data_IF_645356631453
#
_entry.id   IF_645356631453
#
_cell.length_a   1.000
_cell.length_b   1.000
_cell.length_c   1.000
_cell.angle_alpha   90.00
_cell.angle_beta   90.00
_cell.angle_gamma   90.00
#
_symmetry.space_group_name_H-M   'P 1'
#
loop_
_entity.id
_entity.type
_entity.pdbx_description
1 polymer ?
#
# COMPACT_ATOMS: atom_id res chain seq x y z
N UNK A 1 -12.90 -14.09 6.22
CA UNK A 1 -12.31 -12.49 6.55
C UNK A 1 -13.02 -12.06 5.21
N UNK A 2 -13.57 -10.60 5.78
CA UNK A 2 -14.12 -10.37 4.95
C UNK A 2 -14.34 -8.87 4.49
N UNK A 3 -13.23 -8.95 3.09
CA UNK A 3 -12.90 -7.30 2.82
C UNK A 3 -14.61 -6.89 2.91
N UNK A 4 -14.20 -5.77 3.54
CA UNK A 4 -15.04 -4.77 3.62
C UNK A 4 -14.57 -3.76 2.36
N UNK A 5 -15.00 -4.23 1.07
CA UNK A 5 -14.96 -3.21 -0.24
C UNK A 5 -16.04 -2.10 0.20
N UNK A 6 -15.45 -0.78 0.84
CA UNK A 6 -16.01 0.17 0.12
C UNK A 6 -16.18 0.66 -1.01
N UNK A 7 -17.19 -0.13 -1.61
CA UNK A 7 -18.05 0.65 -2.76
C UNK A 7 -18.56 1.87 -2.59
N UNK A 8 -18.19 3.01 -2.25
CA UNK A 8 -18.63 4.31 -2.78
C UNK A 8 -18.26 4.74 -3.64
N UNK A 9 -19.26 4.52 -4.62
CA UNK A 9 -18.71 4.71 -6.18
C UNK A 9 -18.62 6.66 -6.31
N UNK A 10 -17.52 7.49 -6.18
CA UNK A 10 -16.94 8.48 -6.19
C UNK A 10 -16.94 8.29 -8.13
N UNK A 11 -17.71 8.96 -8.63
CA UNK A 11 -17.02 9.19 -9.69
C UNK A 11 -15.63 9.84 -10.11
N UNK A 12 -15.03 9.23 -10.50
CA UNK A 12 -13.73 9.83 -11.12
C UNK A 12 -13.90 11.26 -11.50
N UNK A 13 -13.23 12.44 -10.73
CA UNK A 13 -13.05 13.74 -11.36
C UNK A 13 -13.18 13.62 -12.69
N UNK A 14 -12.24 12.94 -13.43
CA UNK A 14 -11.73 12.62 -14.66
C UNK A 14 -11.97 11.80 -15.62
N UNK A 15 -13.29 11.02 -15.74
CA UNK A 15 -13.59 10.02 -15.88
C UNK A 15 -12.16 8.81 -16.25
N UNK A 16 -11.07 8.59 -15.37
CA UNK A 16 -10.15 7.99 -15.42
C UNK A 16 -10.41 6.94 -15.33
N UNK A 17 -11.41 6.16 -14.82
CA UNK A 17 -11.69 4.89 -14.10
C UNK A 17 -12.28 4.23 -15.52
N UNK A 18 -11.43 3.30 -16.17
CA UNK A 18 -11.89 2.27 -17.41
C UNK A 18 -11.31 0.70 -17.18
N UNK A 19 -12.13 -0.09 -17.87
CA UNK A 19 -11.99 -1.83 -17.62
C UNK A 19 -11.08 -1.51 -18.86
N UNK A 20 -10.55 -3.08 -18.26
CA UNK A 20 -9.03 -3.99 -19.12
C UNK A 20 -9.94 -5.19 -19.79
N UNK A 21 -9.57 -4.93 -21.35
CA UNK A 21 -10.39 -6.22 -21.94
C UNK A 21 -10.83 -7.64 -21.64
N UNK A 22 -10.25 -7.94 -20.51
CA UNK A 22 -10.41 -9.00 -19.67
C UNK A 22 -11.03 -9.21 -18.43
N UNK A 23 -11.52 -8.26 -18.30
CA UNK A 23 -11.81 -8.00 -16.41
C UNK A 23 -11.21 -6.90 -15.70
N UNK A 24 -11.29 -6.35 -14.78
CA UNK A 24 -10.71 -5.65 -13.74
C UNK A 24 -10.63 -4.04 -14.39
N UNK A 25 -10.09 -2.80 -13.48
CA UNK A 25 -10.47 -1.68 -13.63
C UNK A 25 -8.90 -1.19 -13.24
N UNK A 26 -8.90 0.23 -14.51
CA UNK A 26 -7.76 0.66 -14.32
C UNK A 26 -8.01 2.32 -14.53
N UNK A 27 -7.29 3.11 -13.41
CA UNK A 27 -7.31 4.92 -13.80
C UNK A 27 -6.28 5.22 -14.54
N UNK A 28 -6.64 5.74 -15.63
CA UNK A 28 -6.24 6.02 -17.30
C UNK A 28 -5.91 7.72 -16.45
N UNK A 29 -4.73 7.99 -16.37
CA UNK A 29 -3.82 9.25 -16.29
C UNK A 29 -4.44 10.19 -17.46
N UNK A 30 -4.20 9.59 -18.53
CA UNK A 30 -4.38 10.44 -20.27
C UNK A 30 -5.93 10.97 -19.86
N UNK A 31 -6.35 10.34 -19.27
CA UNK A 31 -7.82 10.93 -19.37
C UNK A 31 -7.73 12.93 -18.50
N UNK A 32 -6.76 12.82 -18.03
CA UNK A 32 -6.74 14.35 -17.50
C UNK A 32 -6.54 15.26 -18.74
N UNK A 33 -6.12 14.82 -20.04
CA UNK A 33 -5.58 15.54 -21.23
C UNK A 33 -7.02 16.15 -21.44
N UNK A 34 -8.07 15.48 -21.65
CA UNK A 34 -9.42 16.07 -22.01
C UNK A 34 -9.66 17.60 -21.04
N UNK A 35 -9.01 17.49 -19.97
CA UNK A 35 -9.15 18.34 -18.74
C UNK A 35 -8.17 19.80 -19.24
N UNK A 36 -7.04 19.58 -20.48
CA UNK A 36 -5.99 20.41 -20.17
C UNK A 36 -5.01 20.28 -19.71
N UNK A 37 -5.44 19.17 -19.16
CA UNK A 37 -3.62 18.86 -17.95
C UNK A 37 -2.70 17.88 -19.17
N UNK A 38 -1.71 18.14 -19.35
CA UNK A 38 -0.59 17.14 -20.39
C UNK A 38 -0.14 16.28 -19.49
N UNK A 39 0.14 14.72 -19.32
CA UNK A 39 0.47 14.34 -18.36
C UNK A 39 1.49 12.96 -19.36
N UNK A 40 1.41 13.48 -20.70
CA UNK A 40 2.61 13.05 -21.70
C UNK A 40 3.65 13.24 -21.38
N UNK A 41 4.60 14.60 -20.38
CA UNK A 41 5.45 15.13 -20.72
C UNK A 41 5.91 14.86 -19.09
N UNK A 42 5.04 13.98 -18.06
CA UNK A 42 5.41 13.89 -16.72
C UNK A 42 6.37 12.59 -16.62
N UNK A 43 7.46 13.15 -15.67
CA UNK A 43 8.19 11.62 -15.54
C UNK A 43 7.68 10.45 -14.72
N UNK A 44 7.89 9.08 -14.79
CA UNK A 44 7.27 7.53 -14.21
C UNK A 44 7.02 8.11 -13.17
N UNK A 45 7.59 8.42 -11.90
CA UNK A 45 7.56 8.47 -10.71
C UNK A 45 6.53 9.79 -10.32
N UNK A 46 6.27 10.57 -11.28
CA UNK A 46 5.34 11.75 -11.05
C UNK A 46 3.91 10.82 -11.62
N UNK A 47 3.73 10.02 -12.72
CA UNK A 47 2.55 9.11 -13.25
C UNK A 47 2.01 8.01 -11.87
N UNK A 48 3.04 7.56 -11.48
CA UNK A 48 2.77 6.62 -10.27
C UNK A 48 1.68 7.28 -9.44
N UNK A 49 2.78 8.49 -8.58
CA UNK A 49 1.57 9.24 -7.87
C UNK A 49 0.90 9.73 -7.92
N UNK A 50 0.43 10.11 -9.71
CA UNK A 50 -0.57 10.95 -10.05
C UNK A 50 -1.84 9.70 -10.44
N UNK A 51 -1.76 8.87 -10.77
CA UNK A 51 -2.41 7.32 -10.57
C UNK A 51 -2.66 7.19 -9.66
N UNK A 52 -1.68 6.72 -8.34
CA UNK A 52 -2.26 6.23 -7.04
C UNK A 52 -3.39 7.48 -6.70
N UNK A 53 -3.20 8.92 -6.90
CA UNK A 53 -4.08 9.99 -6.25
C UNK A 53 -5.81 9.60 -6.86
N UNK A 54 -5.49 9.36 -8.25
CA UNK A 54 -6.86 9.15 -9.11
C UNK A 54 -7.78 7.68 -8.43
N UNK A 55 -6.95 7.11 -8.09
CA UNK A 55 -7.25 5.61 -7.62
C UNK A 55 -7.90 5.54 -6.42
N UNK A 56 -7.01 6.51 -5.79
CA UNK A 56 -7.66 6.84 -3.66
C UNK A 56 -8.59 8.33 -3.85
N UNK A 57 -9.24 8.47 -5.17
CA UNK A 57 -9.86 9.85 -4.96
C UNK A 57 -11.49 9.99 -4.23
N UNK A 58 -11.28 10.82 -3.39
CA UNK A 58 -12.68 10.74 -2.43
C UNK A 58 -13.41 11.77 -2.28
N UNK A 59 -12.80 12.78 -2.53
CA UNK A 59 -13.23 14.17 -2.48
C UNK A 59 -12.93 14.91 -0.69
N UNK A 60 -12.06 13.97 0.02
CA UNK A 60 -11.65 14.62 1.37
C UNK A 60 -10.69 14.52 1.85
N UNK A 61 -9.88 13.13 1.98
CA UNK A 61 -8.34 13.04 1.72
C UNK A 61 -8.02 13.26 0.80
N UNK A 62 -8.29 12.77 -0.78
CA UNK A 62 -7.55 13.26 -1.92
C UNK A 62 -8.78 13.93 -2.58
N UNK A 63 -8.06 15.35 -2.69
CA UNK A 63 -8.93 15.90 -3.41
C UNK A 63 -8.92 16.50 -5.21
N UNK A 64 -9.87 16.97 -5.91
CA UNK A 64 -9.09 17.28 -6.95
C UNK A 64 -8.12 18.04 -7.55
N UNK A 65 -8.00 19.27 -6.49
CA UNK A 65 -6.89 20.25 -6.17
C UNK A 65 -5.58 19.36 -6.46
N UNK A 66 -5.84 18.20 -5.72
CA UNK A 66 -4.01 17.40 -5.55
C UNK A 66 -3.84 16.85 -6.47
N UNK A 67 -5.10 16.37 -6.88
CA UNK A 67 -4.71 15.59 -8.62
C UNK A 67 -4.27 16.49 -9.48
N UNK A 68 -4.52 17.75 -9.57
CA UNK A 68 -4.24 18.77 -10.55
C UNK A 68 -2.56 19.46 -10.37
N UNK A 69 -2.68 19.59 -8.90
CA UNK A 69 -1.12 19.95 -8.43
C UNK A 69 -0.20 18.75 -8.84
N UNK A 70 -0.29 17.81 -8.82
CA UNK A 70 0.50 16.70 -9.39
C UNK A 70 0.80 16.47 -11.02
N UNK A 71 -0.36 16.80 -11.58
CA UNK A 71 -0.48 16.88 -13.12
C UNK A 71 0.22 17.80 -13.46
N UNK A 72 0.10 19.52 -13.17
CA UNK A 72 1.03 20.23 -13.10
C UNK A 72 2.41 20.44 -12.77
N UNK A 73 2.91 19.45 -12.18
CA UNK A 73 4.61 19.51 -11.84
C UNK A 73 5.39 19.40 -12.78
N UNK A 74 6.21 20.42 -12.33
CA UNK A 74 7.26 20.98 -13.48
C UNK A 74 8.96 21.02 -12.65
N UNK A 75 10.02 20.26 -13.40
CA UNK A 75 11.34 20.01 -12.70
C UNK A 75 11.28 21.41 -12.00
N UNK A 76 11.42 22.93 -12.09
CA UNK A 76 11.95 23.89 -10.70
C UNK A 76 10.11 24.77 -10.31
N UNK A 77 9.16 23.98 -10.63
CA UNK A 77 7.74 24.39 -9.90
C UNK A 77 7.83 24.41 -8.28
N UNK A 78 7.28 24.97 -7.47
CA UNK A 78 6.70 25.18 -6.09
C UNK A 78 5.93 23.70 -6.05
N UNK A 79 6.44 23.48 -4.55
CA UNK A 79 6.65 21.75 -4.13
C UNK A 79 5.29 22.19 -3.10
N UNK A 80 4.52 21.31 -2.93
CA UNK A 80 3.43 21.27 -1.72
C UNK A 80 2.88 19.30 -1.42
N UNK A 81 2.74 19.09 -0.95
CA UNK A 81 2.16 18.58 -0.21
C UNK A 81 1.02 17.47 -1.09
N UNK A 82 1.34 16.76 -1.27
CA UNK A 82 0.71 15.31 -2.00
C UNK A 82 -0.25 14.71 -0.66
N UNK A 83 -1.20 14.10 -0.72
CA UNK A 83 -1.79 12.91 -0.14
C UNK A 83 -1.14 11.62 -0.67
N UNK A 84 -0.95 11.18 0.00
CA UNK A 84 -0.55 9.64 -0.46
C UNK A 84 -0.82 8.29 0.53
N UNK A 85 -1.85 7.55 -0.42
CA UNK A 85 -2.03 6.09 0.72
C UNK A 85 -1.66 4.90 -0.49
N UNK A 86 -0.36 4.41 -0.23
CA UNK A 86 0.17 2.89 -0.70
C UNK A 86 -1.04 1.85 -0.45
N UNK A 87 -0.91 1.12 -1.32
CA UNK A 87 -1.41 0.21 -1.96
C UNK A 87 -1.22 -1.00 -0.85
N UNK A 88 0.19 -1.08 -0.29
CA UNK A 88 0.68 -2.30 0.85
C UNK A 88 2.00 -1.98 1.49
N UNK A 89 2.12 -1.94 2.44
CA UNK A 89 3.04 -1.75 3.68
C UNK A 89 3.96 -3.16 3.39
N UNK A 90 5.25 -2.91 3.63
CA UNK A 90 6.40 -4.55 3.61
C UNK A 90 7.20 -3.95 4.58
N UNK A 91 7.04 -4.22 5.55
CA UNK A 91 8.07 -4.33 6.80
C UNK A 91 8.80 -5.28 7.10
N UNK A 92 10.07 -5.20 7.36
CA UNK A 92 11.15 -6.31 7.37
C UNK A 92 10.92 -6.29 8.79
N UNK A 93 11.49 -7.54 9.17
CA UNK A 93 11.81 -8.28 10.86
C UNK A 93 12.25 -6.71 12.15
N UNK A 94 13.26 -5.63 11.57
CA UNK A 94 13.41 -4.87 12.52
C UNK A 94 12.72 -3.90 12.57
N UNK A 95 11.81 -3.42 11.71
CA UNK A 95 11.02 -2.31 11.95
C UNK A 95 9.06 -3.40 11.94
N UNK A 96 9.49 -4.50 11.51
CA UNK A 96 7.81 -4.84 11.46
C UNK A 96 7.57 -5.24 12.75
N UNK A 97 8.68 -6.07 14.00
CA UNK A 97 8.17 -6.10 15.11
C UNK A 97 8.02 -5.24 15.90
N UNK A 98 8.56 -4.24 16.02
CA UNK A 98 7.71 -3.24 17.19
C UNK A 98 6.72 -2.62 16.50
N UNK A 99 6.52 -2.65 15.39
CA UNK A 99 5.01 -2.17 15.03
C UNK A 99 4.27 -3.22 15.20
N UNK A 100 4.16 -4.42 15.12
CA UNK A 100 3.29 -5.43 15.94
C UNK A 100 2.76 -5.24 16.87
N UNK A 101 4.10 -5.51 17.91
CA UNK A 101 3.64 -5.25 19.57
C UNK A 101 3.09 -4.21 19.71
N UNK A 102 3.34 -2.55 19.17
CA UNK A 102 2.50 -1.37 19.40
C UNK A 102 1.10 -1.31 18.75
N UNK A 103 1.04 -2.51 17.73
CA UNK A 103 -0.76 -2.55 17.41
C UNK A 103 -1.25 -4.04 18.59
N UNK A 104 -0.48 -4.62 19.22
CA UNK A 104 -0.71 -5.78 20.01
C UNK A 104 -1.22 -4.90 21.20
N UNK A 105 -0.20 -3.76 22.24
CA UNK A 105 -0.79 -3.33 22.96
C UNK A 105 -1.66 -2.38 22.61
N UNK A 106 -2.13 -1.50 21.50
CA UNK A 106 -3.26 -0.71 20.95
C UNK A 106 -4.71 -1.62 21.35
N UNK A 107 -4.76 -2.58 21.36
CA UNK A 107 -5.97 -4.20 20.93
C UNK A 107 -5.80 -3.91 23.10
N UNK A 108 -5.08 -4.26 23.52
CA UNK A 108 -5.16 -4.29 24.70
C UNK A 108 -5.78 -3.47 25.51
N UNK A 109 -5.15 -1.77 25.12
CA UNK A 109 -5.56 -0.63 25.39
C UNK A 109 -7.39 -0.58 25.15
N UNK A 110 -7.40 -0.79 24.08
CA UNK A 110 -9.27 -1.11 22.98
C UNK A 110 -9.89 -1.32 24.24
N UNK A 111 -9.46 -2.93 24.66
CA UNK A 111 -10.40 -4.07 25.36
C UNK A 111 -10.32 -3.00 27.00
N UNK A 112 -9.51 -2.83 27.31
CA UNK A 112 -9.43 -2.03 28.84
C UNK A 112 -10.47 -1.20 29.30
N UNK A 113 -10.59 -0.57 27.79
CA UNK A 113 -11.54 1.20 27.65
C UNK A 113 -13.06 0.76 27.22
N UNK A 114 -13.16 -1.24 26.87
CA UNK A 114 -14.60 -1.64 26.67
C UNK A 114 -14.76 -1.72 25.41
N UNK A 115 -14.07 -1.28 24.24
CA UNK A 115 -13.93 -1.03 22.96
C UNK A 115 -13.66 -2.32 21.85
N UNK A 116 -14.01 -2.72 21.03
CA UNK A 116 -13.96 -3.53 20.05
C UNK A 116 -12.04 -3.25 19.30
N UNK A 117 -11.32 -4.75 19.75
CA UNK A 117 -10.12 -4.85 19.70
C UNK A 117 -9.91 -4.66 18.00
N UNK A 118 -10.87 -5.69 17.40
CA UNK A 118 -10.59 -6.01 16.13
C UNK A 118 -10.41 -4.66 14.74
N UNK A 119 -10.77 -3.62 15.76
CA UNK A 119 -11.17 -2.24 15.10
C UNK A 119 -9.50 -1.43 14.62
N UNK A 120 -8.51 -2.12 16.03
CA UNK A 120 -7.14 -1.90 15.55
C UNK A 120 -6.94 -2.61 14.40
N UNK A 121 -6.48 -1.91 13.37
CA UNK A 121 -5.62 -2.92 12.32
C UNK A 121 -5.41 -1.15 11.13
N UNK A 122 -4.25 -1.93 10.89
CA UNK A 122 -3.65 -0.76 9.41
C UNK A 122 -4.40 -0.56 8.67
N UNK A 123 -4.45 0.81 8.12
CA UNK A 123 -5.99 1.25 7.01
C UNK A 123 -5.40 0.59 5.64
N UNK A 124 -4.54 0.15 5.14
CA UNK A 124 -4.09 -0.67 4.25
C UNK A 124 -3.03 -2.04 4.58
N UNK A 125 -3.14 -2.86 3.76
CA UNK A 125 -2.26 -4.66 3.69
C UNK A 125 -0.93 -4.25 4.21
N UNK A 126 -0.12 -4.75 5.48
CA UNK A 126 0.68 -4.75 5.55
C UNK A 126 1.24 -6.02 6.24
N UNK A 127 2.32 -6.56 5.25
CA UNK A 127 3.08 -8.01 5.39
C UNK A 127 4.43 -7.03 6.33
N UNK A 128 4.63 -8.23 7.04
CA UNK A 128 5.73 -8.76 7.79
C UNK A 128 6.58 -9.70 7.18
N UNK A 129 7.87 -9.22 6.70
CA UNK A 129 9.09 -10.42 5.75
C UNK A 129 9.90 -10.33 6.19
N UNK A 130 10.47 -11.51 7.02
CA UNK A 130 11.97 -11.82 7.27
C UNK A 130 13.21 -11.86 6.51
N UNK A 131 13.84 -10.91 6.20
CA UNK A 131 15.06 -10.58 4.71
C UNK A 131 16.14 -10.52 6.09
N UNK A 132 16.37 -11.30 7.18
CA UNK A 132 17.41 -11.70 8.07
C UNK A 132 18.29 -12.74 7.13
N UNK A 133 19.33 -13.11 6.97
CA UNK A 133 20.52 -13.93 6.46
C UNK A 133 20.20 -15.45 7.80
N UNK A 134 19.33 -16.40 6.84
CA UNK A 134 19.25 -17.62 7.57
C UNK A 134 20.74 -18.64 6.88
N UNK A 135 20.78 -19.82 7.76
CA UNK A 135 22.11 -21.22 7.52
C UNK A 135 21.56 -21.92 6.73
N UNK A 136 21.72 -22.24 5.66
CA UNK A 136 21.38 -23.45 5.30
C UNK A 136 21.89 -24.64 5.82
N UNK A 137 21.91 -25.15 6.46
CA UNK A 137 22.31 -26.52 6.84
C UNK A 137 21.96 -28.15 6.13
N UNK A 138 20.70 -28.21 5.57
CA UNK A 138 20.47 -29.55 4.99
C UNK A 138 20.49 -28.67 3.39
N UNK A 139 20.89 -29.26 2.11
CA UNK A 139 20.44 -28.70 1.00
C UNK A 139 19.55 -29.26 0.52
N UNK A 140 19.01 -28.63 -0.49
CA UNK A 140 18.10 -28.99 -1.52
C UNK A 140 17.88 -30.96 -2.18
N UNK A 141 19.10 -31.30 -2.19
CA UNK A 141 18.73 -32.69 -2.80
C UNK A 141 17.62 -33.49 -1.78
N UNK A 142 17.91 -33.43 -0.26
CA UNK A 142 16.90 -33.72 0.58
C UNK A 142 16.07 -33.27 0.34
N UNK A 143 14.72 -34.23 0.44
CA UNK A 143 13.33 -34.23 0.05
C UNK A 143 12.58 -32.94 1.29
N UNK A 144 12.81 -33.17 2.54
CA UNK A 144 12.56 -32.10 3.73
C UNK A 144 13.66 -31.47 4.02
N UNK A 145 14.54 -30.78 3.51
CA UNK A 145 15.39 -30.10 3.65
C UNK A 145 14.75 -28.69 4.38
N UNK A 146 13.86 -27.91 3.45
CA UNK A 146 12.80 -27.16 4.23
C UNK A 146 12.91 -27.57 5.88
N UNK A 147 11.95 -28.62 5.93
CA UNK A 147 11.43 -28.67 7.37
C UNK A 147 12.49 -28.95 8.60
N UNK A 148 13.53 -29.76 8.05
CA UNK A 148 14.78 -29.68 8.49
C UNK A 148 15.26 -28.28 9.07
N UNK A 149 15.47 -27.32 7.91
CA UNK A 149 16.09 -26.09 8.06
C UNK A 149 15.45 -25.61 9.30
N UNK A 150 14.38 -25.30 9.16
CA UNK A 150 13.31 -25.12 9.58
C UNK A 150 13.46 -25.04 11.52
N UNK A 151 13.31 -26.21 11.50
CA UNK A 151 13.33 -27.09 13.01
C UNK A 151 15.09 -26.82 13.80
N UNK A 152 16.23 -26.53 12.81
CA UNK A 152 17.27 -25.87 13.50
C UNK A 152 17.27 -24.20 13.53
N UNK A 153 17.08 -23.43 12.63
CA UNK A 153 16.50 -22.08 12.71
C UNK A 153 15.97 -21.80 13.50
N UNK A 154 14.42 -22.31 14.41
CA UNK A 154 14.10 -22.25 15.92
C UNK A 154 14.54 -22.53 16.55
N UNK A 155 15.22 -23.65 16.71
CA UNK A 155 16.40 -24.12 17.71
C UNK A 155 17.43 -23.21 18.10
N UNK A 156 18.06 -22.97 16.80
CA UNK A 156 19.13 -21.50 16.78
C UNK A 156 18.64 -19.91 17.74
N UNK A 157 17.03 -19.90 17.47
CA UNK A 157 16.62 -18.62 18.24
C UNK A 157 15.80 -18.60 18.94
N UNK A 158 15.68 -19.95 20.30
CA UNK A 158 15.28 -19.90 20.93
C UNK A 158 16.14 -19.75 21.98
#
# INVERSE_FOLDING_TARGET
>A
MASHSRSMSYSSPFNSNREFPHGGHYHAIDSLDESGLSTSSLPYSIRVLLEGSLRNYDGFLVSEKDIRNIANWTPNGERGEIPFLPSRVILQDFTGVPAVVDLAALRDAMVEMGGDPEKVNPQVPVDLVIDHSVQVDVSGSNTNALDLNLDIEYHRNM
#
